data_IF_405356566885
#
_entry.id   IF_405356566885
#
_cell.length_a   1.000
_cell.length_b   1.000
_cell.length_c   1.000
_cell.angle_alpha   90.00
_cell.angle_beta   90.00
_cell.angle_gamma   90.00
#
_symmetry.space_group_name_H-M   'P 1'
#
loop_
_entity.id
_entity.type
_entity.pdbx_description
1 polymer ?
#
# COMPACT_ATOMS: atom_id res chain seq x y z
N UNK A 1 -54.27 -69.02 -21.60
CA UNK A 1 -54.68 -67.33 -21.84
C UNK A 1 -53.53 -66.63 -21.19
N UNK A 2 -52.68 -66.10 -21.91
CA UNK A 2 -51.81 -64.66 -20.86
C UNK A 2 -52.23 -63.73 -21.73
N UNK A 3 -52.32 -62.89 -20.82
CA UNK A 3 -52.41 -61.59 -21.06
C UNK A 3 -51.60 -60.53 -21.17
N UNK A 4 -51.32 -60.12 -22.23
CA UNK A 4 -50.16 -58.64 -22.30
C UNK A 4 -50.72 -57.68 -21.95
N UNK A 5 -50.19 -56.96 -21.05
CA UNK A 5 -50.52 -55.48 -20.95
C UNK A 5 -49.14 -54.59 -21.83
N UNK A 6 -49.72 -53.40 -22.04
CA UNK A 6 -48.57 -52.48 -22.71
C UNK A 6 -48.01 -51.65 -22.12
N UNK A 7 -46.59 -51.05 -21.99
CA UNK A 7 -46.23 -50.56 -20.78
C UNK A 7 -46.19 -49.08 -22.00
N UNK A 8 -46.91 -48.43 -21.58
CA UNK A 8 -46.76 -46.77 -22.04
C UNK A 8 -45.48 -45.94 -21.68
N UNK A 9 -44.49 -45.70 -22.12
CA UNK A 9 -43.12 -45.46 -21.63
C UNK A 9 -43.83 -43.90 -21.78
N UNK A 10 -44.04 -42.76 -20.94
CA UNK A 10 -43.52 -41.55 -21.22
C UNK A 10 -42.62 -40.73 -21.33
N UNK A 11 -41.97 -41.06 -22.09
CA UNK A 11 -40.39 -39.79 -22.28
C UNK A 11 -40.65 -38.00 -21.61
N UNK A 12 -40.41 -38.11 -20.52
CA UNK A 12 -39.97 -36.56 -20.34
C UNK A 12 -38.94 -35.95 -20.51
N UNK A 13 -38.48 -35.40 -21.28
CA UNK A 13 -37.67 -34.62 -21.62
C UNK A 13 -37.87 -33.26 -21.00
N UNK A 14 -36.72 -33.59 -20.33
CA UNK A 14 -36.49 -32.74 -19.30
C UNK A 14 -35.48 -31.26 -20.10
N UNK A 15 -36.30 -30.55 -20.40
CA UNK A 15 -35.41 -29.10 -20.88
C UNK A 15 -34.39 -28.65 -19.59
N UNK A 16 -33.47 -29.19 -19.47
CA UNK A 16 -32.52 -28.18 -18.79
C UNK A 16 -32.46 -27.00 -19.26
N UNK A 17 -32.95 -25.95 -18.66
CA UNK A 17 -32.38 -24.67 -18.78
C UNK A 17 -31.00 -24.17 -18.00
N UNK A 18 -30.36 -24.48 -18.74
CA UNK A 18 -28.91 -23.89 -18.74
C UNK A 18 -28.80 -22.58 -18.57
N UNK A 19 -29.51 -21.86 -17.46
CA UNK A 19 -29.80 -20.84 -16.93
C UNK A 19 -27.42 -20.23 -17.53
N UNK A 20 -27.39 -18.59 -18.34
CA UNK A 20 -26.09 -18.63 -18.16
C UNK A 20 -25.48 -18.29 -16.94
N UNK A 21 -24.63 -18.87 -16.47
CA UNK A 21 -24.16 -18.68 -14.96
C UNK A 21 -23.11 -17.55 -15.80
N UNK A 22 -23.96 -16.48 -15.22
CA UNK A 22 -23.16 -15.23 -15.14
C UNK A 22 -21.79 -14.83 -14.65
N UNK A 23 -21.01 -15.03 -15.43
CA UNK A 23 -19.31 -15.11 -15.18
C UNK A 23 -19.52 -13.96 -13.93
N UNK A 24 -19.00 -14.20 -13.10
CA UNK A 24 -18.70 -13.39 -11.85
C UNK A 24 -17.88 -12.15 -12.27
N UNK A 25 -18.20 -10.68 -11.81
CA UNK A 25 -17.87 -9.87 -12.41
C UNK A 25 -16.54 -9.47 -11.78
N UNK A 26 -14.95 -9.59 -11.87
CA UNK A 26 -13.92 -9.55 -11.52
C UNK A 26 -13.55 -8.12 -10.59
N UNK A 27 -13.12 -8.63 -9.42
CA UNK A 27 -13.33 -7.26 -8.33
C UNK A 27 -12.71 -6.03 -8.93
N UNK A 28 -12.75 -5.06 -8.57
CA UNK A 28 -11.93 -3.82 -8.87
C UNK A 28 -10.65 -4.19 -7.31
N UNK A 29 -9.47 -3.87 -7.79
CA UNK A 29 -8.73 -4.04 -6.22
C UNK A 29 -8.03 -2.08 -5.98
N UNK A 30 -8.25 -2.09 -4.92
CA UNK A 30 -7.03 -0.76 -4.54
C UNK A 30 -6.36 -1.21 -3.48
N UNK A 31 -5.30 -1.46 -3.50
CA UNK A 31 -4.01 -1.58 -2.70
C UNK A 31 -3.56 -0.23 -2.10
N UNK A 32 -3.71 0.08 -1.13
CA UNK A 32 -3.27 1.24 -0.37
C UNK A 32 -2.64 1.46 0.73
N UNK A 33 -1.21 0.93 -0.21
CA UNK A 33 0.05 1.00 0.70
C UNK A 33 0.57 2.52 1.54
N UNK A 34 1.02 2.67 2.49
CA UNK A 34 1.29 3.52 3.09
C UNK A 34 2.96 3.16 3.53
N UNK A 35 3.99 4.88 3.45
CA UNK A 35 5.27 4.72 3.34
C UNK A 35 5.70 4.71 5.04
N UNK A 36 6.13 3.65 5.83
CA UNK A 36 6.87 3.90 7.27
C UNK A 36 5.90 4.33 8.32
N UNK A 37 4.92 3.75 8.38
CA UNK A 37 3.34 3.82 9.26
C UNK A 37 3.71 2.33 10.19
N UNK A 38 3.80 3.15 11.00
CA UNK A 38 3.88 2.32 12.41
C UNK A 38 2.80 1.91 12.85
N UNK A 39 2.30 0.95 13.72
CA UNK A 39 0.58 0.07 13.81
C UNK A 39 0.09 0.88 14.96
N UNK A 40 0.75 1.63 15.56
CA UNK A 40 0.12 2.71 16.68
C UNK A 40 -0.17 4.28 16.25
N UNK A 41 0.29 4.16 14.85
CA UNK A 41 -0.11 5.62 14.22
C UNK A 41 -1.04 5.95 13.75
N UNK A 42 -2.13 5.78 14.41
CA UNK A 42 -3.29 5.62 13.87
C UNK A 42 -4.64 5.53 15.19
N UNK A 43 -5.65 6.18 14.97
CA UNK A 43 -6.64 5.81 15.70
C UNK A 43 -7.67 4.54 16.06
N UNK A 44 -7.25 3.58 14.92
CA UNK A 44 -7.45 2.70 15.00
C UNK A 44 -6.85 1.38 15.86
N UNK A 45 -7.00 1.06 16.57
CA UNK A 45 -6.20 0.40 17.79
C UNK A 45 -5.61 -1.40 16.81
N UNK A 46 -4.82 -1.23 16.82
CA UNK A 46 -3.76 -3.15 16.33
C UNK A 46 -3.46 -3.66 17.44
N UNK A 47 -3.45 -3.48 18.74
CA UNK A 47 -3.32 -4.20 20.07
C UNK A 47 -4.36 -4.89 20.83
N UNK A 48 -3.33 -5.28 21.39
CA UNK A 48 -4.90 -5.46 22.58
C UNK A 48 -5.73 -4.56 23.20
N UNK A 49 -4.75 -3.76 23.61
CA UNK A 49 -5.79 -2.64 23.87
C UNK A 49 -5.06 -0.86 23.26
N UNK A 50 -5.68 0.23 23.08
CA UNK A 50 -5.65 1.67 22.73
C UNK A 50 -3.81 1.81 23.32
N UNK A 51 -3.10 2.27 22.67
CA UNK A 51 -2.02 2.92 23.03
C UNK A 51 -2.48 4.18 22.67
N UNK A 52 -0.98 4.86 23.81
CA UNK A 52 -0.79 6.32 23.74
C UNK A 52 -1.27 7.53 22.33
N UNK A 53 -0.56 6.83 21.07
CA UNK A 53 -0.40 7.23 19.94
C UNK A 53 -2.00 7.15 19.26
N UNK A 54 -2.62 6.12 19.05
CA UNK A 54 -4.13 5.92 18.86
C UNK A 54 -4.63 6.95 19.79
N UNK A 55 -4.64 7.73 20.71
CA UNK A 55 -5.55 8.87 20.99
C UNK A 55 -4.77 10.12 20.81
N UNK A 56 -3.60 10.20 20.01
CA UNK A 56 -3.55 11.15 19.74
C UNK A 56 -3.78 11.45 18.19
N UNK A 57 -4.05 10.58 17.12
CA UNK A 57 -4.00 10.30 15.57
C UNK A 57 -5.85 10.54 15.76
N UNK A 58 -5.70 11.27 14.39
CA UNK A 58 -7.43 11.93 14.07
C UNK A 58 -6.84 10.88 12.91
N UNK A 59 -7.85 9.58 12.28
CA UNK A 59 -7.92 8.87 11.44
C UNK A 59 -9.21 8.24 10.86
N UNK A 60 -10.19 9.17 10.85
CA UNK A 60 -11.71 8.86 10.90
C UNK A 60 -11.69 7.95 9.50
N UNK A 61 -11.29 7.84 8.75
CA UNK A 61 -11.67 7.16 7.01
C UNK A 61 -10.98 5.48 7.27
N UNK A 62 -9.45 5.69 8.65
CA UNK A 62 -8.85 4.32 8.33
C UNK A 62 -9.91 3.57 9.71
N UNK A 63 -10.59 4.45 10.28
CA UNK A 63 -11.96 4.14 11.30
C UNK A 63 -13.06 3.39 10.50
N UNK A 64 -13.21 4.47 9.79
CA UNK A 64 -14.80 4.06 8.58
C UNK A 64 -14.38 2.80 7.90
N UNK A 65 -13.06 2.41 6.86
CA UNK A 65 -12.66 1.12 6.72
C UNK A 65 -13.01 -0.05 7.48
N UNK A 66 -12.12 0.10 9.02
CA UNK A 66 -12.04 -1.03 10.07
C UNK A 66 -13.37 -1.27 9.85
N UNK A 67 -14.18 -0.35 10.16
CA UNK A 67 -15.91 -0.56 10.65
C UNK A 67 -16.52 -1.55 9.71
N UNK A 68 -16.15 -1.21 7.98
CA UNK A 68 -16.54 -2.08 7.01
C UNK A 68 -16.12 -3.02 6.62
N UNK A 69 -14.93 -3.37 7.23
CA UNK A 69 -14.07 -4.68 7.12
C UNK A 69 -13.68 -5.17 8.17
N UNK A 70 -12.79 -6.26 8.25
CA UNK A 70 -11.40 -7.09 8.74
C UNK A 70 -10.12 -6.30 9.53
N UNK A 71 -10.05 -6.09 10.34
CA UNK A 71 -8.90 -5.62 11.10
C UNK A 71 -7.77 -6.70 11.08
N UNK A 72 -7.09 -6.65 10.50
CA UNK A 72 -5.45 -7.61 10.81
C UNK A 72 -4.46 -7.18 11.58
N UNK A 73 -4.09 -8.11 13.19
CA UNK A 73 -3.56 -7.96 13.95
C UNK A 73 -1.97 -8.66 13.97
N UNK A 74 -1.69 -9.17 12.97
CA UNK A 74 -0.88 -9.96 12.69
C UNK A 74 -0.61 -9.92 11.22
N UNK A 75 -0.50 -8.95 11.00
CA UNK A 75 0.34 -8.48 9.53
C UNK A 75 1.79 -8.22 9.25
N UNK A 76 2.38 -8.23 8.48
CA UNK A 76 4.18 -8.38 8.59
C UNK A 76 4.25 -8.02 7.22
N UNK A 77 5.51 -7.00 7.34
CA UNK A 77 6.37 -6.74 6.08
C UNK A 77 7.98 -7.00 6.21
N UNK A 78 8.68 -6.59 5.46
CA UNK A 78 10.11 -6.41 5.20
C UNK A 78 10.28 -4.92 6.48
N UNK A 79 11.51 -5.10 6.94
CA UNK A 79 11.94 -4.12 7.91
C UNK A 79 12.21 -2.56 7.07
N UNK A 80 12.09 -2.74 5.73
CA UNK A 80 12.39 -1.77 5.19
C UNK A 80 11.59 -1.80 3.57
N UNK A 81 11.65 -0.45 3.14
CA UNK A 81 10.43 -0.61 1.54
C UNK A 81 10.41 -1.37 0.54
N UNK A 82 11.97 -0.91 -0.30
CA UNK A 82 12.21 -1.78 -1.02
C UNK A 82 11.87 -3.42 -0.63
N UNK A 83 12.67 -3.91 0.16
CA UNK A 83 12.19 -5.65 0.34
C UNK A 83 11.03 -6.28 0.21
N UNK A 84 10.51 -5.09 0.93
CA UNK A 84 8.86 -5.16 1.05
C UNK A 84 7.92 -4.92 -0.11
N UNK A 85 8.29 -3.72 -1.09
CA UNK A 85 7.70 -3.49 -2.36
C UNK A 85 8.00 -4.87 -3.57
N UNK A 86 9.34 -5.03 -3.26
CA UNK A 86 9.86 -6.37 -4.50
C UNK A 86 9.03 -7.74 -4.08
N UNK A 87 8.71 -7.95 -2.48
CA UNK A 87 8.28 -9.21 -1.81
C UNK A 87 6.72 -9.00 -2.39
N UNK A 88 5.65 -7.76 -2.82
CA UNK A 88 4.26 -7.77 -2.85
C UNK A 88 4.26 -7.85 -4.45
N UNK A 89 5.08 -7.17 -4.87
CA UNK A 89 5.03 -7.87 -6.66
C UNK A 89 5.22 -9.00 -7.37
N UNK A 90 6.42 -9.79 -6.25
CA UNK A 90 7.42 -10.92 -6.89
C UNK A 90 6.18 -12.36 -6.20
N UNK A 91 5.97 -12.48 -4.85
CA UNK A 91 5.47 -13.46 -4.15
C UNK A 91 6.77 -13.94 -3.86
N UNK A 92 7.83 -13.55 -3.36
CA UNK A 92 9.10 -13.90 -3.37
C UNK A 92 9.47 -13.05 -1.98
N UNK A 93 9.75 -13.61 -0.66
CA UNK A 93 10.26 -13.59 0.09
C UNK A 93 11.68 -12.85 0.23
N UNK A 94 12.24 -11.65 1.11
CA UNK A 94 13.28 -10.86 0.93
C UNK A 94 14.80 -12.05 0.42
N UNK A 95 14.76 -12.71 1.09
CA UNK A 95 16.43 -13.87 0.90
C UNK A 95 16.20 -14.43 -0.46
N UNK A 96 15.13 -14.52 -0.84
CA UNK A 96 14.62 -15.27 -2.34
C UNK A 96 15.07 -14.67 -3.49
N UNK A 97 14.50 -13.13 -3.85
CA UNK A 97 14.55 -12.42 -4.17
C UNK A 97 15.79 -11.32 -4.23
N UNK A 98 16.61 -11.21 -3.08
CA UNK A 98 17.86 -11.04 -2.26
C UNK A 98 17.60 -9.54 -2.48
N UNK A 99 17.14 -8.49 -2.46
CA UNK A 99 16.70 -7.12 -2.38
C UNK A 99 16.39 -7.45 -0.44
N UNK A 100 17.75 -6.79 -0.07
CA UNK A 100 17.66 -7.16 1.14
C UNK A 100 18.18 -5.58 1.71
N UNK A 101 18.03 -4.28 1.26
CA UNK A 101 18.46 -3.03 1.57
C UNK A 101 17.61 -2.34 0.46
N UNK A 102 17.62 -0.97 0.52
CA UNK A 102 16.47 0.22 0.19
C UNK A 102 17.33 0.38 -1.47
N UNK A 103 16.92 0.28 -2.14
CA UNK A 103 17.81 0.55 -4.00
C UNK A 103 17.49 1.62 -4.25
N UNK A 104 18.58 2.65 -5.09
CA UNK A 104 18.46 3.92 -6.02
C UNK A 104 19.32 4.26 -6.55
N UNK A 105 20.62 4.26 -6.92
CA UNK A 105 21.61 3.66 -8.23
C UNK A 105 22.04 2.72 -8.39
N UNK A 106 22.32 2.64 -9.85
CA UNK A 106 22.30 1.55 -10.37
C UNK A 106 23.74 0.90 -10.01
N UNK A 107 23.96 0.11 -9.72
CA UNK A 107 25.09 -1.24 -9.04
C UNK A 107 25.37 -0.69 -7.63
N UNK A 108 25.04 0.34 -6.77
CA UNK A 108 25.46 1.03 -6.13
C UNK A 108 24.76 0.39 -4.65
N UNK A 109 25.13 -0.51 -3.67
CA UNK A 109 24.31 -0.87 -2.62
C UNK A 109 24.24 0.44 -1.18
N UNK A 110 23.92 0.63 -0.30
CA UNK A 110 23.52 1.35 0.39
C UNK A 110 23.30 0.97 1.78
N UNK A 111 24.22 -0.18 1.74
CA UNK A 111 24.62 -0.35 3.25
C UNK A 111 25.78 0.12 3.64
N UNK A 112 25.44 0.63 5.18
CA UNK A 112 26.86 0.93 5.83
C UNK A 112 27.97 0.50 5.95
N UNK A 113 29.20 1.11 5.63
CA UNK A 113 30.28 0.65 5.89
C UNK A 113 30.90 -0.50 7.44
N UNK A 114 31.09 -1.53 7.11
CA UNK A 114 31.55 -1.97 8.70
C UNK A 114 32.78 -2.57 8.86
N UNK A 115 33.83 -2.50 9.90
CA UNK A 115 34.63 -2.83 9.80
C UNK A 115 34.84 -3.98 10.51
N UNK A 116 33.79 -4.69 10.81
CA UNK A 116 33.74 -6.06 12.13
C UNK A 116 32.96 -6.93 11.22
N UNK A 117 32.21 -6.48 10.14
CA UNK A 117 31.12 -7.46 9.17
C UNK A 117 31.45 -7.91 8.17
N UNK A 118 31.60 -8.50 7.07
CA UNK A 118 31.74 -9.17 5.84
C UNK A 118 30.12 -8.84 5.30
N UNK A 119 29.89 -7.43 4.77
CA UNK A 119 28.35 -7.67 3.81
C UNK A 119 28.22 -8.25 3.05
N UNK A 120 27.00 -9.42 2.84
CA UNK A 120 26.64 -10.47 1.87
C UNK A 120 26.92 -9.20 0.54
N UNK A 121 27.00 -9.74 -0.56
CA UNK A 121 26.06 -9.24 -2.02
C UNK A 121 24.61 -9.68 -2.04
N UNK A 122 23.87 -8.49 -2.25
CA UNK A 122 22.34 -8.27 -2.56
C UNK A 122 22.02 -7.21 -4.32
N UNK A 123 21.39 -7.88 -4.35
CA UNK A 123 20.21 -7.45 -5.57
C UNK A 123 20.26 -5.91 -5.85
N UNK A 124 20.92 -5.13 -5.43
CA UNK A 124 20.63 -3.42 -5.34
C UNK A 124 20.36 -2.77 -6.12
N UNK A 125 20.16 -3.47 -7.56
CA UNK A 125 19.18 -3.07 -8.98
C UNK A 125 17.59 -3.43 -8.65
N UNK A 126 17.36 -4.26 -7.72
CA UNK A 126 16.10 -4.46 -7.31
C UNK A 126 15.35 -5.63 -8.03
N UNK A 127 14.15 -5.64 -8.39
CA UNK A 127 13.32 -6.58 -9.35
C UNK A 127 13.09 -5.72 -10.73
N UNK A 128 13.24 -6.58 -11.84
CA UNK A 128 13.46 -6.11 -13.19
C UNK A 128 12.38 -7.18 -13.78
N UNK A 129 11.43 -6.10 -14.65
CA UNK A 129 10.25 -7.07 -15.45
C UNK A 129 11.20 -8.95 -16.45
N UNK A 130 10.03 -9.83 -16.34
CA UNK A 130 11.12 -11.04 -16.83
C UNK A 130 11.93 -10.83 -18.27
N UNK A 131 11.01 -9.81 -18.94
CA UNK A 131 11.37 -9.74 -20.69
C UNK A 131 12.88 -8.95 -20.60
N UNK A 132 13.26 -8.13 -19.53
CA UNK A 132 14.36 -7.23 -19.80
C UNK A 132 15.57 -8.02 -19.46
N UNK A 133 15.69 -9.39 -19.03
CA UNK A 133 16.69 -10.71 -18.70
C UNK A 133 17.17 -10.88 -20.45
N UNK A 134 16.20 -10.78 -21.27
CA UNK A 134 17.28 -11.22 -23.03
C UNK A 134 17.85 -9.40 -23.08
N UNK A 135 17.67 -8.36 -22.99
CA UNK A 135 18.78 -7.40 -23.43
C UNK A 135 19.61 -6.38 -22.18
N UNK A 136 19.12 -6.63 -20.76
CA UNK A 136 19.23 -5.97 -19.75
C UNK A 136 21.05 -6.79 -19.48
N UNK A 137 21.88 -5.64 -19.79
CA UNK A 137 23.58 -6.67 -19.57
C UNK A 137 24.02 -6.14 -18.14
N UNK A 138 22.82 -6.75 -17.06
CA UNK A 138 24.18 -5.87 -15.50
C UNK A 138 23.04 -7.12 -14.85
N UNK A 139 24.07 -7.78 -13.69
CA UNK A 139 23.80 -8.45 -12.72
C UNK A 139 23.05 -7.67 -11.65
N UNK A 140 22.89 -8.24 -10.28
CA UNK A 140 22.53 -7.69 -9.09
C UNK A 140 20.98 -7.14 -8.80
N UNK A 141 20.31 -8.36 -9.52
CA UNK A 141 18.95 -8.03 -10.07
C UNK A 141 18.36 -8.93 -10.23
N UNK A 142 16.92 -9.82 -9.71
CA UNK A 142 16.01 -10.43 -9.18
C UNK A 142 15.10 -10.40 -11.23
N UNK A 143 15.07 -11.10 -11.62
CA UNK A 143 14.15 -11.17 -13.12
C UNK A 143 12.75 -11.98 -12.84
N UNK A 144 11.54 -11.22 -13.15
CA UNK A 144 10.35 -11.66 -12.12
C UNK A 144 9.19 -11.36 -13.17
N UNK A 145 8.17 -12.28 -13.32
CA UNK A 145 6.93 -11.81 -14.24
C UNK A 145 6.18 -11.18 -12.76
N UNK A 146 6.07 -9.53 -12.88
CA UNK A 146 5.11 -8.96 -11.84
C UNK A 146 4.19 -8.69 -11.93
N UNK A 147 3.18 -8.84 -10.39
CA UNK A 147 2.38 -8.55 -10.14
C UNK A 147 0.56 -7.96 -11.33
N UNK A 148 1.58 -6.56 -11.14
CA UNK A 148 0.35 -5.79 -12.00
C UNK A 148 0.87 -6.70 -13.64
N UNK A 149 2.24 -7.02 -14.34
CA UNK A 149 1.65 -7.60 -15.49
C UNK A 149 0.76 -8.66 -15.61
N UNK A 150 0.68 -9.85 -14.66
CA UNK A 150 -0.10 -10.96 -14.57
C UNK A 150 -1.42 -10.28 -14.44
N UNK A 151 -1.73 -9.02 -13.76
CA UNK A 151 -3.05 -8.95 -13.71
C UNK A 151 -3.56 -7.94 -15.09
N UNK A 152 -2.74 -7.17 -16.17
CA UNK A 152 -2.72 -6.66 -16.97
C UNK A 152 -3.11 -7.69 -17.92
N UNK A 153 -2.47 -8.61 -18.18
CA UNK A 153 -2.81 -9.77 -18.95
C UNK A 153 -3.72 -10.34 -18.95
N UNK A 154 -4.69 -10.44 -17.63
CA UNK A 154 -5.81 -10.55 -17.43
C UNK A 154 -6.63 -9.78 -17.35
N UNK A 155 -6.68 -8.99 -18.04
CA UNK A 155 -7.34 -8.07 -18.57
C UNK A 155 -8.05 -6.64 -17.78
N UNK A 156 -7.03 -6.65 -16.41
CA UNK A 156 -7.36 -5.51 -15.73
C UNK A 156 -6.73 -4.32 -15.93
N UNK A 157 -7.07 -2.72 -15.65
CA UNK A 157 -6.55 -1.71 -16.11
C UNK A 157 -5.52 -1.40 -14.48
N UNK A 158 -4.36 -1.39 -15.05
CA UNK A 158 -3.51 -1.39 -13.99
C UNK A 158 -2.54 0.30 -13.74
N UNK A 159 -3.36 1.07 -12.62
CA UNK A 159 -1.93 2.38 -12.12
C UNK A 159 -1.29 2.05 -10.89
N UNK A 160 -0.31 2.30 -11.09
CA UNK A 160 0.63 3.11 -9.92
C UNK A 160 0.50 4.47 -9.60
N UNK A 161 0.30 5.01 -8.33
CA UNK A 161 0.37 5.90 -7.86
C UNK A 161 1.00 6.09 -6.71
N UNK A 162 1.84 7.53 -6.94
CA UNK A 162 3.06 7.34 -5.74
C UNK A 162 3.93 6.37 -6.14
N UNK A 163 4.45 6.11 -5.04
CA UNK A 163 6.18 6.00 -4.60
C UNK A 163 6.55 4.30 -5.01
N UNK A 164 7.45 3.84 -6.27
CA UNK A 164 7.20 2.74 -6.86
C UNK A 164 8.34 2.33 -6.46
N UNK A 165 9.60 2.36 -6.19
CA UNK A 165 10.84 2.04 -5.13
C UNK A 165 11.14 0.85 -4.92
N UNK A 166 11.26 -0.17 -6.13
CA UNK A 166 11.22 -1.70 -6.27
C UNK A 166 12.25 -2.36 -6.97
N UNK A 167 13.08 -0.71 -8.16
CA UNK A 167 13.90 -1.19 -9.29
C UNK A 167 15.19 0.41 -9.25
N UNK A 168 16.13 0.24 -9.35
CA UNK A 168 17.26 0.90 -9.00
C UNK A 168 16.93 1.99 -10.19
N UNK A 169 17.90 3.17 -10.21
CA UNK A 169 18.00 4.02 -11.47
C UNK A 169 18.03 3.46 -12.45
N UNK A 170 18.23 4.11 -13.61
CA UNK A 170 19.10 3.27 -15.17
C UNK A 170 18.57 1.90 -15.39
N UNK A 171 17.15 1.58 -14.89
CA UNK A 171 17.31 0.10 -15.13
C UNK A 171 15.87 0.05 -15.29
N UNK A 172 15.15 -0.83 -16.13
CA UNK A 172 13.81 -1.36 -16.59
C UNK A 172 12.70 -1.23 -15.12
N UNK A 173 13.75 -1.51 -14.62
CA UNK A 173 12.54 -2.21 -13.04
C UNK A 173 12.22 -0.19 -12.67
N UNK A 174 13.20 0.49 -13.12
CA UNK A 174 12.89 2.09 -12.45
C UNK A 174 11.27 2.56 -12.92
N UNK A 175 10.96 1.98 -14.11
CA UNK A 175 9.77 2.63 -14.35
C UNK A 175 8.38 1.84 -14.45
N UNK A 176 7.71 1.80 -13.55
CA UNK A 176 6.70 1.51 -13.30
C UNK A 176 5.60 0.15 -14.68
N UNK A 177 5.74 1.07 -15.69
CA UNK A 177 5.10 0.78 -17.30
C UNK A 177 6.25 -0.34 -17.70
N UNK A 178 7.32 -0.67 -17.82
CA UNK A 178 7.86 -1.40 -17.89
C UNK A 178 7.97 -3.26 -16.77
N UNK A 179 6.82 -2.97 -15.57
CA UNK A 179 6.31 -3.45 -14.59
C UNK A 179 5.06 -3.71 -14.71
N UNK A 180 4.73 -3.40 -16.21
CA UNK A 180 3.01 -3.91 -16.40
C UNK A 180 1.87 -2.93 -15.63
N UNK A 181 2.02 -1.90 -15.22
CA UNK A 181 1.49 -1.05 -14.88
C UNK A 181 0.76 -0.04 -16.32
N UNK A 182 -0.25 0.17 -16.70
CA UNK A 182 -0.80 0.82 -17.71
C UNK A 182 -0.79 2.33 -17.68
N UNK A 183 -0.70 2.44 -16.32
CA UNK A 183 -0.43 4.05 -15.92
C UNK A 183 0.62 4.37 -14.44
N UNK A 184 1.45 4.93 -15.14
CA UNK A 184 2.65 5.67 -13.56
C UNK A 184 2.43 6.53 -13.58
N UNK A 185 1.85 7.10 -12.51
CA UNK A 185 1.75 8.59 -11.38
C UNK A 185 3.28 8.87 -10.43
N UNK A 186 3.80 9.42 -10.78
CA UNK A 186 4.98 9.72 -9.81
C UNK A 186 5.96 8.86 -9.18
N UNK A 187 5.74 7.67 -9.71
CA UNK A 187 6.52 6.47 -9.47
C UNK A 187 7.87 6.46 -10.05
N UNK A 188 9.14 6.32 -9.07
CA UNK A 188 10.27 6.15 -9.87
C UNK A 188 11.09 5.06 -8.68
N UNK A 189 12.55 5.68 -8.72
CA UNK A 189 13.32 4.89 -8.13
C UNK A 189 13.67 5.25 -6.61
N UNK A 190 13.55 6.58 -6.59
CA UNK A 190 13.13 7.35 -5.03
C UNK A 190 12.53 6.51 -4.13
N UNK A 191 13.04 6.34 -2.98
CA UNK A 191 12.45 5.81 -1.79
C UNK A 191 11.96 6.87 -0.96
N UNK A 192 12.22 7.98 -1.20
CA UNK A 192 11.30 8.73 -0.49
C UNK A 192 10.98 10.30 -1.26
N UNK A 193 10.05 11.09 -0.50
CA UNK A 193 9.82 12.75 -1.43
C UNK A 193 10.94 13.46 -0.58
N UNK A 194 11.43 14.38 -1.66
CA UNK A 194 12.74 15.68 -0.93
C UNK A 194 11.55 16.38 -0.51
N UNK A 195 10.27 16.33 -0.35
CA UNK A 195 9.82 17.48 0.18
C UNK A 195 7.97 16.80 -0.05
N UNK A 196 7.22 16.96 0.79
CA UNK A 196 5.90 17.37 0.50
C UNK A 196 5.19 18.61 0.23
N UNK A 197 5.75 19.29 -0.28
CA UNK A 197 5.50 20.98 -0.63
C UNK A 197 5.28 21.20 -1.95
N UNK A 198 4.36 22.16 -2.71
CA UNK A 198 4.59 22.11 -4.44
C UNK A 198 5.72 23.32 -4.44
N UNK A 199 5.93 24.48 -2.95
CA UNK A 199 6.84 25.49 -3.29
C UNK A 199 7.35 24.84 -3.24
N UNK A 200 8.04 23.32 -3.25
CA UNK A 200 9.86 22.98 -2.87
C UNK A 200 9.56 21.91 -4.26
N UNK A 201 8.57 22.39 -4.94
CA UNK A 201 8.23 21.27 -6.46
C UNK A 201 8.67 19.56 -6.19
N UNK A 202 8.11 19.59 -4.43
CA UNK A 202 8.23 18.06 -3.88
C UNK A 202 9.50 17.26 -3.95
N UNK A 203 10.15 18.22 -3.80
CA UNK A 203 11.84 17.86 -3.92
C UNK A 203 12.59 17.55 -4.90
N UNK A 204 14.18 17.80 -5.07
CA UNK A 204 15.00 17.81 -6.18
C UNK A 204 16.01 16.42 -5.89
N UNK A 205 16.71 16.55 -6.68
CA UNK A 205 17.94 14.96 -7.37
C UNK A 205 16.99 14.04 -7.16
N UNK A 206 17.64 13.20 -6.84
CA UNK A 206 17.71 11.72 -6.45
C UNK A 206 15.82 11.55 -5.49
N UNK A 207 15.12 12.98 -4.72
CA UNK A 207 13.94 12.69 -3.71
C UNK A 207 13.41 13.42 -4.56
N UNK A 208 13.53 13.82 -6.23
CA UNK A 208 12.06 14.75 -6.51
C UNK A 208 11.12 13.51 -7.01
N UNK A 209 9.78 14.04 -6.71
CA UNK A 209 9.01 13.58 -7.01
C UNK A 209 8.09 14.20 -8.06
N UNK A 210 8.68 13.84 -9.63
CA UNK A 210 8.03 14.08 -10.44
C UNK A 210 6.63 13.65 -11.40
N UNK A 211 6.40 14.19 -12.32
CA UNK A 211 5.13 14.32 -12.84
C UNK A 211 3.78 14.71 -12.64
N UNK A 212 3.90 15.62 -11.86
CA UNK A 212 2.71 16.75 -11.08
C UNK A 212 2.93 17.82 -10.61
N UNK A 213 3.82 18.54 -12.18
CA UNK A 213 4.09 20.02 -12.25
C UNK A 213 2.91 20.88 -11.97
N UNK A 214 1.87 20.57 -12.88
CA UNK A 214 0.54 20.94 -12.76
C UNK A 214 0.02 21.55 -11.16
N UNK A 215 0.49 20.99 -10.49
CA UNK A 215 0.20 21.28 -9.00
C UNK A 215 0.93 21.99 -8.25
N UNK A 216 2.37 22.67 -9.13
CA UNK A 216 2.96 23.43 -8.43
C UNK A 216 2.52 24.69 -7.70
N UNK A 217 1.23 24.99 -8.96
CA UNK A 217 1.38 26.96 -8.42
C UNK A 217 0.09 27.03 -7.47
N UNK A 218 -0.29 25.93 -7.48
CA UNK A 218 -1.70 25.99 -6.56
C UNK A 218 -1.59 25.20 -5.09
N UNK A 219 0.12 25.53 -4.57
CA UNK A 219 0.40 24.74 -3.38
C UNK A 219 -0.56 23.83 -3.34
N UNK A 220 -0.52 23.02 -4.10
CA UNK A 220 -1.25 21.10 -3.51
C UNK A 220 -0.32 20.75 -2.98
N UNK A 221 -0.81 20.20 -2.13
CA UNK A 221 0.21 18.95 -0.75
C UNK A 221 0.38 17.76 -1.82
N UNK A 222 1.63 17.37 -1.12
CA UNK A 222 1.91 16.11 -2.40
C UNK A 222 1.01 14.67 -2.03
N UNK A 223 0.37 14.46 -1.27
CA UNK A 223 -0.46 13.79 -0.78
C UNK A 223 -1.83 14.02 -1.18
N UNK A 224 -1.93 15.19 -1.32
CA UNK A 224 -3.35 15.37 -2.01
C UNK A 224 -3.48 15.30 -3.88
N UNK A 225 -2.34 15.67 -4.26
CA UNK A 225 -2.02 15.65 -5.78
C UNK A 225 -1.85 14.38 -6.35
N UNK A 226 -1.30 12.84 -5.37
CA UNK A 226 -1.62 12.07 -5.82
C UNK A 226 -2.53 11.52 -5.91
N UNK A 227 -3.82 11.92 -4.95
CA UNK A 227 -4.91 11.69 -4.61
C UNK A 227 -6.01 11.92 -5.57
N UNK A 228 -5.91 13.42 -5.88
CA UNK A 228 -6.87 13.61 -7.07
C UNK A 228 -6.40 13.51 -8.71
N UNK A 229 -5.19 12.66 -9.03
CA UNK A 229 -4.74 12.08 -10.01
C UNK A 229 -4.84 10.72 -9.98
N UNK A 230 -4.65 9.79 -8.84
CA UNK A 230 -5.06 8.48 -8.42
C UNK A 230 -7.08 8.72 -9.25
N UNK A 231 -7.72 9.56 -8.69
CA UNK A 231 -9.18 9.73 -8.70
C UNK A 231 -9.33 10.10 -10.35
N UNK A 232 -8.64 10.91 -11.04
CA UNK A 232 -8.63 11.48 -12.00
C UNK A 232 -8.72 10.33 -12.92
N UNK A 233 -7.41 9.29 -13.00
CA UNK A 233 -6.95 8.18 -13.45
C UNK A 233 -7.85 6.92 -13.66
N UNK A 234 -9.20 6.81 -12.57
CA UNK A 234 -10.23 6.11 -12.47
C UNK A 234 -11.30 6.35 -12.99
N UNK A 235 -11.44 7.31 -13.35
CA UNK A 235 -12.59 7.16 -13.96
C UNK A 235 -12.94 6.43 -15.79
N UNK A 236 -11.56 6.66 -16.06
CA UNK A 236 -11.33 5.91 -17.20
C UNK A 236 -11.93 4.07 -17.42
N UNK A 237 -11.39 3.34 -16.19
CA UNK A 237 -11.85 1.84 -16.56
C UNK A 237 -13.29 1.78 -15.46
N UNK A 238 -13.58 3.04 -15.24
CA UNK A 238 -15.16 2.77 -14.75
C UNK A 238 -16.47 3.15 -15.93
N UNK A 239 -15.89 4.06 -16.74
CA UNK A 239 -16.71 4.23 -17.72
C UNK A 239 -16.63 3.01 -18.85
N UNK A 240 -15.13 2.20 -18.92
CA UNK A 240 -15.08 1.35 -19.83
C UNK A 240 -15.93 0.15 -19.27
N UNK A 241 -16.28 0.23 -18.22
CA UNK A 241 -16.17 -0.76 -17.41
C UNK A 241 -15.10 -1.96 -16.95
N UNK A 242 -14.15 -1.75 -16.99
CA UNK A 242 -13.26 -2.79 -17.26
C UNK A 242 -12.75 -2.93 -15.44
N UNK A 243 -12.34 -3.89 -15.06
CA UNK A 243 -11.83 -4.26 -13.84
C UNK A 243 -10.88 -3.55 -13.26
N UNK A 244 -10.18 -2.93 -12.66
CA UNK A 244 -9.09 -1.64 -12.25
C UNK A 244 -8.32 -2.90 -11.01
N UNK A 245 -7.20 -2.52 -11.09
CA UNK A 245 -5.97 -2.29 -9.75
C UNK A 245 -4.97 -1.00 -9.83
N UNK A 246 -5.77 -1.11 -8.89
CA UNK A 246 -4.94 0.22 -8.43
C UNK A 246 -3.92 0.58 -7.36
N UNK A 247 -2.74 0.18 -7.61
CA UNK A 247 -1.56 0.70 -6.43
C UNK A 247 -1.73 1.84 -6.12
N UNK A 248 -2.24 2.47 -5.08
CA UNK A 248 -2.00 3.58 -4.45
C UNK A 248 -1.09 3.41 -3.23
N UNK A 249 0.71 3.79 -3.95
CA UNK A 249 1.48 3.87 -2.47
C UNK A 249 1.80 5.21 -2.53
N UNK A 250 1.27 5.65 -1.37
CA UNK A 250 1.82 6.94 -1.05
C UNK A 250 3.38 7.29 -0.69
N UNK A 251 4.36 8.30 -0.34
CA UNK A 251 5.12 8.62 0.20
C UNK A 251 5.10 8.86 1.40
N UNK A 252 3.47 9.51 1.79
CA UNK A 252 3.23 9.58 3.17
C UNK A 252 3.47 8.11 4.40
N UNK A 253 3.71 8.45 5.11
CA UNK A 253 4.48 9.07 6.18
C UNK A 253 5.91 9.47 6.46
N UNK A 254 6.62 8.88 5.12
CA UNK A 254 7.70 9.01 5.12
C UNK A 254 8.32 10.05 5.59
N UNK A 255 9.77 10.47 6.15
CA UNK A 255 10.42 11.56 5.74
C UNK A 255 10.57 12.94 4.52
N UNK A 256 10.68 13.78 4.69
CA UNK A 256 10.47 14.74 6.33
C UNK A 256 8.98 15.20 6.46
N UNK A 257 9.36 14.92 7.52
CA UNK A 257 7.70 15.71 8.25
C UNK A 257 7.32 16.51 8.22
N UNK A 258 6.88 17.16 6.90
CA UNK A 258 6.05 18.83 6.55
C UNK A 258 4.93 17.89 7.22
N UNK A 259 4.01 19.35 7.39
CA UNK A 259 2.59 19.34 8.15
C UNK A 259 1.65 19.24 6.63
N UNK A 260 0.94 18.80 6.57
CA UNK A 260 -0.31 19.27 5.66
C UNK A 260 -0.95 20.14 6.72
N UNK A 261 -1.30 21.42 6.28
CA UNK A 261 -1.53 22.37 6.89
C UNK A 261 -2.96 22.45 7.07
N UNK A 262 -3.92 21.47 6.19
CA UNK A 262 -5.20 21.71 6.35
C UNK A 262 -5.92 21.15 7.80
N UNK A 263 -4.31 20.42 8.42
CA UNK A 263 -4.97 19.15 9.49
C UNK A 263 -4.60 20.23 10.87
N UNK A 264 -3.19 20.94 10.71
CA UNK A 264 -2.13 21.48 11.61
C UNK A 264 -3.46 22.02 13.42
N UNK A 265 -4.57 22.65 12.82
CA UNK A 265 -5.46 23.41 13.41
C UNK A 265 -6.14 22.13 15.00
N UNK A 266 -6.34 20.87 13.96
CA UNK A 266 -6.46 19.69 15.01
C UNK A 266 -5.44 19.31 16.26
N UNK A 267 -4.35 19.60 16.17
CA UNK A 267 -2.95 19.46 17.06
C UNK A 267 -1.95 20.89 17.83
N UNK A 268 -2.83 21.66 17.20
CA UNK A 268 -2.13 23.52 17.99
C UNK A 268 -3.86 24.05 17.80
N UNK A 269 -3.40 24.94 18.64
CA UNK A 269 -4.46 26.24 19.52
C UNK A 269 -4.43 27.65 18.71
N UNK A 270 -5.12 28.63 18.70
CA UNK A 270 -4.81 29.66 17.55
C UNK A 270 -3.58 30.15 18.03
N UNK A 271 -2.69 30.18 18.86
CA UNK A 271 -1.45 30.71 19.42
C UNK A 271 -0.29 29.67 18.59
N UNK A 272 -1.02 29.02 17.86
CA UNK A 272 0.18 27.97 17.06
C UNK A 272 0.56 27.33 18.53
N UNK A 273 0.43 27.21 19.34
CA UNK A 273 1.01 25.89 20.82
C UNK A 273 0.18 24.51 20.20
N UNK A 274 0.89 23.71 20.37
CA UNK A 274 0.91 22.26 20.29
C UNK A 274 -0.35 21.79 21.48
N UNK A 275 -1.34 21.63 21.21
CA UNK A 275 -2.69 21.00 22.29
C UNK A 275 -1.76 20.18 23.25
N UNK A 276 -2.41 20.32 24.61
CA UNK A 276 -1.90 19.33 25.75
C UNK A 276 -2.40 18.01 25.26
N UNK A 277 -1.99 17.26 25.92
CA UNK A 277 -2.17 15.81 25.67
C UNK A 277 -1.60 15.47 27.00
N UNK A 278 -2.75 14.68 27.63
CA UNK A 278 -3.18 14.20 28.68
C UNK A 278 -2.36 13.20 29.27
N UNK A 279 -2.19 12.22 28.37
CA UNK A 279 -1.57 10.98 28.58
C UNK A 279 0.10 11.22 28.68
N UNK A 280 0.72 12.65 27.71
CA UNK A 280 2.22 12.56 27.56
C UNK A 280 2.14 13.83 29.33
N UNK A 281 1.31 14.12 29.44
CA UNK A 281 1.36 15.31 30.39
C UNK A 281 2.04 16.71 29.87
N UNK A 282 1.92 17.11 28.24
CA UNK A 282 2.94 18.24 27.81
C UNK A 282 2.10 18.38 26.64
N UNK A 283 2.55 20.01 26.22
CA UNK A 283 1.85 19.76 25.06
C UNK A 283 2.49 19.36 23.72
N UNK A 284 2.09 19.40 22.82
CA UNK A 284 2.93 18.58 21.54
C UNK A 284 3.81 19.28 20.99
N UNK A 285 4.86 19.21 20.86
CA UNK A 285 6.34 19.59 19.73
C UNK A 285 6.03 20.00 18.72
N UNK A 286 6.49 20.90 17.51
CA UNK A 286 6.44 21.18 16.10
C UNK A 286 6.56 19.59 15.46
N UNK A 287 7.88 19.27 15.98
CA UNK A 287 7.66 17.57 15.04
C UNK A 287 5.83 16.88 15.17
N UNK A 288 5.61 16.69 16.03
CA UNK A 288 4.68 16.00 16.81
C UNK A 288 3.03 16.67 16.16
N UNK A 289 3.41 18.21 15.79
CA UNK A 289 1.59 18.50 15.20
C UNK A 289 2.58 18.33 13.75
N UNK A 290 3.24 18.40 13.12
CA UNK A 290 4.03 18.10 11.80
C UNK A 290 3.50 16.60 11.24
N UNK A 291 3.95 16.02 11.95
CA UNK A 291 3.53 14.23 11.89
C UNK A 291 2.26 13.87 11.92
N UNK A 292 1.38 14.44 13.20
CA UNK A 292 0.18 13.69 12.79
C UNK A 292 -0.78 14.67 12.02
N UNK A 293 -0.48 15.62 11.34
CA UNK A 293 -1.03 16.47 10.24
C UNK A 293 -0.91 15.91 8.89
N UNK A 294 0.45 15.33 9.12
CA UNK A 294 0.70 14.40 7.41
C UNK A 294 -0.21 13.22 7.54
N UNK A 295 0.07 12.32 8.93
CA UNK A 295 -1.02 11.16 8.69
C UNK A 295 -2.29 11.39 8.94
N UNK A 296 -3.18 12.53 8.98
CA UNK A 296 -4.08 12.83 9.04
C UNK A 296 -4.47 13.49 7.28
N UNK A 297 -3.63 13.90 6.55
CA UNK A 297 -3.88 14.14 5.40
C UNK A 297 -3.89 12.77 4.17
N UNK A 298 -2.92 11.73 4.81
CA UNK A 298 -2.90 10.41 4.39
C UNK A 298 -3.96 9.65 4.59
N UNK A 299 -4.95 9.80 6.04
CA UNK A 299 -5.96 9.73 5.84
C UNK A 299 -7.51 10.27 5.17
N UNK A 300 -7.08 11.38 4.90
CA UNK A 300 -7.88 12.13 3.92
C UNK A 300 -8.18 11.33 3.02
N UNK A 301 -6.77 11.29 1.97
CA UNK A 301 -6.75 10.53 0.85
C UNK A 301 -7.07 9.29 1.16
N UNK A 302 -7.24 8.49 1.99
CA UNK A 302 -8.27 7.43 2.19
C UNK A 302 -9.34 7.59 1.96
N UNK A 303 -10.04 8.26 2.61
CA UNK A 303 -11.75 8.94 2.74
C UNK A 303 -12.06 9.98 1.36
N UNK A 304 -11.17 10.58 0.16
CA UNK A 304 -11.19 10.63 -1.03
C UNK A 304 -11.47 10.13 -2.09
N UNK A 305 -11.09 8.88 -1.71
CA UNK A 305 -10.77 7.53 -2.73
C UNK A 305 -12.11 6.48 -2.38
N UNK A 306 -12.49 6.62 -1.15
CA UNK A 306 -13.53 5.70 -0.52
C UNK A 306 -15.06 6.55 -1.07
N UNK A 307 -15.11 8.06 -0.66
CA UNK A 307 -15.96 8.55 -1.01
C UNK A 307 -16.66 8.69 -2.42
N UNK A 308 -14.93 8.88 -3.44
CA UNK A 308 -15.38 8.70 -4.91
C UNK A 308 -15.90 7.24 -5.64
N UNK A 309 -15.53 6.63 -4.68
CA UNK A 309 -16.01 5.06 -5.69
C UNK A 309 -17.32 4.93 -5.27
N UNK A 310 -17.90 5.42 -3.60
CA UNK A 310 -19.39 5.38 -3.49
C UNK A 310 -20.27 6.30 -3.92
N UNK A 311 -19.86 7.37 -4.82
CA UNK A 311 -20.37 8.14 -5.80
C UNK A 311 -20.66 6.84 -7.41
N UNK A 312 -20.03 6.06 -7.16
CA UNK A 312 -20.33 4.89 -8.64
C UNK A 312 -20.88 3.21 -7.69
N UNK A 313 -21.74 3.36 -7.11
CA UNK A 313 -22.45 2.47 -6.35
C UNK A 313 -22.33 0.78 -6.25
N UNK A 314 -22.35 0.69 -8.54
CA UNK A 314 -22.48 -0.56 -9.02
C UNK A 314 -20.18 -0.85 -9.02
N UNK A 315 -18.92 0.16 -9.00
CA UNK A 315 -17.95 -0.20 -8.68
C UNK A 315 -17.82 -0.69 -7.84
N UNK A 316 -18.26 0.61 -6.12
CA UNK A 316 -17.41 0.33 -4.88
C UNK A 316 -18.37 -1.07 -4.67
N UNK A 317 -19.55 -1.64 -4.49
CA UNK A 317 -20.22 -2.98 -4.13
C UNK A 317 -18.87 -4.43 -5.15
N UNK A 318 -18.02 -3.72 -5.72
CA UNK A 318 -17.62 -4.76 -6.46
C UNK A 318 -16.26 -4.23 -6.41
N UNK A 319 -15.42 -3.47 -5.41
CA UNK A 319 -14.11 -3.24 -5.14
C UNK A 319 -13.56 -3.85 -3.48
N UNK A 320 -12.56 -4.28 -3.90
CA UNK A 320 -11.66 -4.90 -2.75
C UNK A 320 -11.33 -3.36 -2.09
N UNK A 321 -10.70 -3.04 -1.01
CA UNK A 321 -9.69 -2.02 -0.51
C UNK A 321 -9.30 -2.63 0.73
N UNK A 322 -7.56 -2.98 0.13
CA UNK A 322 -6.75 -3.14 1.40
C UNK A 322 -5.62 -2.67 1.63
N UNK A 323 -5.67 -1.85 2.77
CA UNK A 323 -5.23 -0.64 3.61
C UNK A 323 -3.79 -1.62 4.22
N UNK A 324 -2.44 -1.24 4.08
CA UNK A 324 -1.38 -1.79 4.63
C UNK A 324 0.04 -0.70 4.46
N UNK A 325 0.65 -0.98 5.72
CA UNK A 325 2.28 -0.08 5.52
C UNK A 325 3.09 -1.13 5.11
N UNK A 326 4.37 -0.03 4.72
CA UNK A 326 5.25 -1.17 3.35
C UNK A 326 6.42 -1.82 4.68
N UNK A 327 7.09 -1.14 5.94
CA UNK A 327 7.66 -1.47 7.65
C UNK A 327 6.68 -0.84 8.52
N UNK A 328 7.69 -0.78 9.79
CA UNK A 328 7.22 -0.16 10.69
C UNK A 328 7.69 1.10 10.70
N UNK A 329 7.33 1.95 11.23
CA UNK A 329 7.64 3.50 11.85
C UNK A 329 9.12 3.48 12.19
N UNK A 330 9.41 4.61 11.99
CA UNK A 330 10.94 5.35 11.93
C UNK A 330 11.25 4.67 13.86
N UNK A 331 10.66 4.03 14.77
CA UNK A 331 11.13 3.96 15.92
C UNK A 331 11.85 4.53 16.66
N UNK A 332 11.81 5.97 16.59
CA UNK A 332 12.26 7.20 16.89
C UNK A 332 11.52 7.54 18.29
N UNK A 333 11.79 7.25 19.20
CA UNK A 333 10.88 8.09 20.45
C UNK A 333 10.60 9.31 20.36
N UNK A 334 9.53 9.90 19.81
CA UNK A 334 9.21 11.08 19.53
C UNK A 334 9.58 12.29 20.67
N UNK A 335 9.54 11.53 21.78
CA UNK A 335 9.92 12.54 23.20
C UNK A 335 10.90 11.19 23.41
N UNK A 336 12.36 11.89 24.13
CA UNK A 336 13.57 11.88 24.94
C UNK A 336 12.94 11.26 26.59
N UNK A 337 12.70 9.31 26.50
CA UNK A 337 12.42 9.14 27.70
C UNK A 337 11.09 8.46 28.16
N UNK A 338 10.54 8.70 26.97
CA UNK A 338 8.74 8.14 27.14
C UNK A 338 9.09 7.23 25.64
N UNK A 339 9.30 5.81 26.03
CA UNK A 339 9.32 4.75 24.91
C UNK A 339 7.89 4.58 24.38
N UNK A 340 6.86 4.93 25.48
CA UNK A 340 5.40 4.31 24.71
C UNK A 340 4.60 5.29 24.12
N UNK A 341 5.45 6.62 23.19
CA UNK A 341 5.38 7.58 22.52
C UNK A 341 6.49 7.07 21.20
N UNK A 342 6.90 5.93 21.39
CA UNK A 342 7.57 5.30 19.78
C UNK A 342 6.27 5.01 18.98
N UNK A 343 6.55 5.07 17.82
CA UNK A 343 5.95 4.63 16.59
C UNK A 343 5.39 3.23 16.73
N UNK A 344 6.13 2.56 17.22
CA UNK A 344 5.99 0.78 17.07
C UNK A 344 5.38 0.32 18.90
N UNK A 345 5.59 1.15 19.62
CA UNK A 345 5.90 0.76 21.14
C UNK A 345 4.43 -0.21 21.29
N UNK A 346 4.12 -1.33 21.94
CA UNK A 346 5.50 -2.05 22.79
C UNK A 346 6.31 -2.80 21.84
N UNK A 347 5.98 -2.85 20.74
CA UNK A 347 6.85 -3.80 19.77
C UNK A 347 8.59 -2.90 19.71
N UNK A 348 9.64 -3.61 19.63
CA UNK A 348 11.05 -3.31 20.00
C UNK A 348 11.33 -2.97 18.72
N UNK A 349 12.04 -1.91 18.27
CA UNK A 349 12.65 -0.96 17.51
C UNK A 349 11.60 -0.21 16.34
N UNK A 350 12.09 -0.42 15.05
CA UNK A 350 11.45 0.24 14.37
C UNK A 350 11.81 -0.02 12.58
N UNK A 351 11.41 0.72 11.73
CA UNK A 351 12.08 0.65 10.26
C UNK A 351 13.72 0.25 10.50
N UNK A 352 13.93 -0.93 9.16
CA UNK A 352 15.71 -1.11 9.28
C UNK A 352 15.79 -2.57 10.29
N UNK A 353 14.97 -3.12 11.47
CA UNK A 353 15.24 -3.91 11.84
C UNK A 353 14.22 -4.67 11.92
N UNK A 354 15.07 -6.42 12.16
CA UNK A 354 14.16 -7.51 12.35
C UNK A 354 13.24 -7.79 13.55
N UNK A 355 13.27 -6.65 13.96
CA UNK A 355 12.46 -6.89 15.37
C UNK A 355 10.88 -6.52 14.82
N UNK A 356 9.96 -6.76 16.08
CA UNK A 356 8.61 -6.65 15.92
C UNK A 356 8.29 -5.42 15.12
N UNK A 357 8.86 -4.20 16.02
CA UNK A 357 8.64 -2.78 15.32
C UNK A 357 8.73 -2.71 13.83
N UNK A 358 9.86 -3.38 13.42
CA UNK A 358 10.12 -3.15 12.22
C UNK A 358 9.24 -3.48 10.96
N UNK A 359 8.63 -4.78 11.51
CA UNK A 359 8.29 -5.57 10.66
C UNK A 359 7.00 -5.62 10.78
N UNK A 360 5.94 -5.33 11.84
CA UNK A 360 4.59 -5.59 12.28
C UNK A 360 3.89 -4.19 11.69
N UNK A 361 2.91 -4.24 10.75
CA UNK A 361 2.07 -3.29 10.11
C UNK A 361 0.36 -3.34 10.64
N UNK A 362 -0.06 -2.12 10.38
CA UNK A 362 -1.40 -1.94 10.49
C UNK A 362 -1.79 -2.52 9.17
N UNK A 363 -2.76 -3.57 9.08
CA UNK A 363 -3.38 -3.58 8.00
C UNK A 363 -4.74 -3.86 8.12
N UNK A 364 -5.99 -3.04 7.20
CA UNK A 364 -7.41 -3.71 6.96
C UNK A 364 -8.21 -4.01 5.89
N UNK A 365 -9.00 -5.03 5.86
CA UNK A 365 -8.85 -5.29 4.33
C UNK A 365 -10.87 -5.14 4.50
N UNK A 366 -11.57 -4.66 3.21
CA UNK A 366 -12.97 -4.45 2.85
C UNK A 366 -13.21 -5.14 1.64
N UNK A 367 -13.36 -6.24 1.73
CA UNK A 367 -13.98 -6.77 -0.01
C UNK A 367 -15.60 -7.02 0.55
N UNK A 368 -16.63 -6.29 0.31
CA UNK A 368 -17.84 -6.61 0.16
C UNK A 368 -18.61 -7.67 -0.23
N UNK A 369 -19.55 -8.28 0.85
CA UNK A 369 -20.00 -9.74 0.35
C UNK A 369 -18.97 -10.76 1.15
N UNK A 370 -17.97 -10.49 1.24
CA UNK A 370 -16.73 -11.43 1.88
C UNK A 370 -16.50 -11.16 3.38
N UNK A 371 -15.89 -9.87 3.75
CA UNK A 371 -15.48 -9.56 5.18
C UNK A 371 -16.29 -8.93 5.66
N UNK A 372 -16.50 -9.60 7.29
CA UNK A 372 -17.32 -9.58 8.20
C UNK A 372 -17.00 -8.30 8.49
N UNK A 373 -17.85 -7.06 9.00
CA UNK A 373 -18.12 -5.49 8.89
C UNK A 373 -17.61 -5.35 10.19
N UNK A 374 -16.61 -4.78 10.72
CA UNK A 374 -15.76 -4.46 12.08
C UNK A 374 -15.42 -5.22 13.15
N UNK A 375 -15.14 -6.57 12.22
CA UNK A 375 -14.48 -7.72 13.13
C UNK A 375 -13.14 -7.54 13.10
N UNK A 376 -11.53 -8.23 13.95
CA UNK A 376 -10.75 -8.49 13.85
C UNK A 376 -10.35 -10.12 13.01
N UNK A 377 -8.87 -9.80 12.86
CA UNK A 377 -8.12 -11.37 12.73
C UNK A 377 -7.12 -11.66 12.76
N UNK A 378 -6.44 -12.62 13.27
CA UNK A 378 -5.16 -12.61 14.07
C UNK A 378 -4.68 -13.98 13.44
N UNK A 379 -4.83 -14.24 12.21
CA UNK A 379 -4.19 -14.70 11.17
C UNK A 379 -2.78 -14.11 10.55
N UNK A 380 -1.81 -15.05 10.98
CA UNK A 380 -0.72 -14.24 10.16
C UNK A 380 -0.75 -14.13 8.63
N UNK A 381 -0.43 -12.65 8.16
CA UNK A 381 -0.20 -12.36 6.78
C UNK A 381 0.68 -12.16 6.48
N UNK A 382 1.93 -12.25 5.39
CA UNK A 382 3.12 -11.55 5.65
C UNK A 382 2.54 -10.89 3.83
N UNK A 383 3.79 -9.45 3.75
CA UNK A 383 3.10 -8.94 2.19
C UNK A 383 3.41 -9.43 1.32
N UNK A 384 4.22 -10.90 0.91
CA UNK A 384 4.50 -11.94 -0.30
C UNK A 384 3.04 -12.27 -0.29
N UNK A 385 2.42 -12.60 0.46
CA UNK A 385 0.89 -13.06 0.31
C UNK A 385 -0.23 -12.82 -0.49
N UNK A 386 0.31 -11.36 -0.64
CA UNK A 386 -0.34 -10.62 -1.58
C UNK A 386 -0.72 -10.81 -2.75
N UNK A 387 0.50 -11.31 -3.66
CA UNK A 387 0.52 -11.86 -4.79
C UNK A 387 -0.19 -12.91 -4.90
N UNK A 388 -0.20 -14.15 -4.82
CA UNK A 388 -1.43 -15.20 -4.76
C UNK A 388 -2.47 -14.80 -4.44
N UNK A 389 -2.76 -14.17 -3.27
CA UNK A 389 -4.34 -13.42 -2.83
C UNK A 389 -4.83 -12.57 -3.33
N UNK A 390 -3.65 -11.65 -4.30
CA UNK A 390 -4.90 -10.49 -5.45
C UNK A 390 -4.56 -11.39 -6.64
N UNK A 391 -4.01 -12.31 -7.31
CA UNK A 391 -4.42 -12.60 -8.11
C UNK A 391 -5.74 -14.16 -8.12
N UNK A 392 -5.67 -14.70 -6.53
CA UNK A 392 -6.75 -15.55 -6.40
C UNK A 392 -8.28 -14.24 -6.88
N UNK A 393 -7.77 -13.38 -5.90
CA UNK A 393 -9.04 -12.29 -5.79
C UNK A 393 -9.46 -12.00 -7.08
N UNK A 394 -8.96 -12.28 -7.75
CA UNK A 394 -8.69 -11.60 -9.32
C UNK A 394 -9.48 -12.55 -10.79
N UNK A 395 -9.15 -13.55 -9.76
CA UNK A 395 -10.04 -14.99 -11.11
C UNK A 395 -8.92 -15.50 -11.91
N UNK A 396 -7.74 -14.81 -11.58
CA UNK A 396 -6.16 -15.39 -12.24
C UNK A 396 -5.63 -16.73 -11.43
N UNK A 397 -5.70 -17.68 -12.39
CA UNK A 397 -5.23 -19.03 -12.57
C UNK A 397 -4.33 -19.15 -13.57
N UNK A 398 -3.38 -20.11 -13.33
CA UNK A 398 -1.87 -20.79 -13.56
C UNK A 398 -1.00 -19.87 -14.32
N UNK A 399 -0.52 -18.79 -13.26
CA UNK A 399 0.37 -17.74 -13.28
C UNK A 399 1.69 -18.82 -12.28
N UNK A 400 1.92 -19.90 -12.69
CA UNK A 400 3.01 -20.37 -12.44
C UNK A 400 3.91 -20.75 -13.61
#
# INVERSE_FOLDING_TARGET
>A
MKNFYPFFGMALAGFALSLPMQARQRPNIVLFLVDDMGWQETSVPFWEHPTPLNNRYHTPNMERLANMGVKFTQAYACAISSPSRCSLLSGMNAARHRVTNWTIHFNRTTDSPSDSIDLPEWNCNGIQPEKAQNYANFGRATFITPLPQLLHDHGYYTILCGKAHFGAQQTPGENPTEMGFDVNIAGAANGGPGSYLAADNYGRGDFHVGGLEKYYEKGTFLTEALTLEAIDHLKKPIAEKKPFFLYMSHYAIHIPYQPDIRFTSNYQDRDGQGVYDEQLKARLNKSEINHAALVEGMDKSLGDLMDFLEQHPKTAQNTIIIFMSDNGGQGVAVRQGREDYDQNWPARAGKGSAYLGGIKEPMIVYWPKVTKAGTSNDNRVMIEDFFPSLLEMAGVRNYR
#
